data_IF_047423603443
#
_entry.id   IF_047423603443
#
_cell.length_a   1.000
_cell.length_b   1.000
_cell.length_c   1.000
_cell.angle_alpha   90.00
_cell.angle_beta   90.00
_cell.angle_gamma   90.00
#
_symmetry.space_group_name_H-M   'P 1'
#
loop_
_entity.id
_entity.type
_entity.pdbx_description
1 polymer ?
#
# COMPACT_ATOMS: atom_id res chain seq x y z
N UNK A 1 20.17 5.00 -24.61
CA UNK A 1 20.56 5.19 -23.25
C UNK A 1 19.82 4.28 -22.38
N UNK A 2 20.19 3.69 -21.46
CA UNK A 2 19.35 2.71 -20.05
C UNK A 2 19.03 4.07 -18.98
N UNK A 3 17.76 4.12 -19.25
CA UNK A 3 17.66 5.40 -17.95
C UNK A 3 17.42 4.54 -16.62
N UNK A 4 18.45 5.07 -15.92
CA UNK A 4 18.32 4.90 -14.79
C UNK A 4 17.42 5.25 -13.60
N UNK A 5 16.34 4.45 -13.63
CA UNK A 5 14.98 4.77 -12.79
C UNK A 5 16.18 4.88 -11.19
N UNK A 6 15.95 6.38 -11.01
CA UNK A 6 16.15 6.14 -9.43
C UNK A 6 15.29 5.77 -9.02
N UNK A 7 15.82 4.82 -7.26
CA UNK A 7 14.53 4.36 -6.70
C UNK A 7 14.35 5.86 -5.66
N UNK A 8 12.97 5.84 -5.51
CA UNK A 8 12.37 7.10 -3.99
C UNK A 8 12.24 5.89 -2.43
N UNK A 9 12.43 6.67 -1.83
CA UNK A 9 12.42 6.47 -0.38
C UNK A 9 10.97 7.66 -0.09
N UNK A 10 9.61 7.19 0.55
CA UNK A 10 9.18 7.38 0.52
C UNK A 10 8.11 7.26 1.76
N UNK A 11 8.25 8.53 2.65
CA UNK A 11 7.96 7.98 4.06
C UNK A 11 6.24 8.30 4.28
N UNK A 12 5.44 7.44 4.94
CA UNK A 12 4.09 7.90 5.10
C UNK A 12 4.01 7.29 7.00
N UNK A 13 2.60 8.05 7.64
CA UNK A 13 2.17 7.29 8.42
C UNK A 13 1.69 6.06 8.47
N UNK A 14 1.57 5.60 8.98
CA UNK A 14 0.65 4.15 9.14
C UNK A 14 0.13 4.07 11.05
N UNK A 15 -1.03 3.73 11.20
CA UNK A 15 -1.61 3.29 12.23
C UNK A 15 -1.17 1.98 13.18
N UNK A 16 -1.50 2.09 14.17
CA UNK A 16 -0.57 1.03 15.19
C UNK A 16 -1.11 -0.07 14.41
N UNK A 17 -2.61 -0.59 13.91
CA UNK A 17 -3.43 -1.71 13.77
C UNK A 17 -3.06 -2.27 12.61
N UNK A 18 -2.67 -0.96 11.57
CA UNK A 18 -2.54 -1.29 10.14
C UNK A 18 -1.00 -1.78 10.00
N UNK A 19 0.12 -0.84 10.44
CA UNK A 19 0.94 -1.58 10.97
C UNK A 19 1.15 -3.04 11.39
N UNK A 20 0.78 -3.32 12.47
CA UNK A 20 0.50 -4.98 12.86
C UNK A 20 0.58 -5.74 11.79
N UNK A 21 -0.42 -5.50 11.04
CA UNK A 21 -1.23 -6.40 9.76
C UNK A 21 -0.23 -6.51 8.65
N UNK A 22 0.42 -5.31 8.50
CA UNK A 22 1.28 -5.34 7.55
C UNK A 22 2.63 -6.21 7.76
N UNK A 23 2.88 -5.81 9.22
CA UNK A 23 4.26 -6.48 9.44
C UNK A 23 3.90 -8.09 9.53
N UNK A 24 2.60 -8.64 9.94
CA UNK A 24 2.39 -9.74 10.16
C UNK A 24 2.38 -10.48 8.28
N UNK A 25 2.35 -9.78 7.62
CA UNK A 25 2.13 -10.32 5.88
C UNK A 25 0.81 -10.56 5.58
N UNK A 26 -0.41 -10.72 6.44
CA UNK A 26 -1.71 -10.55 6.57
C UNK A 26 -2.26 -9.22 5.86
N UNK A 27 -1.75 -7.93 5.73
CA UNK A 27 -2.00 -6.99 4.46
C UNK A 27 -0.87 -6.71 3.97
N UNK A 28 -1.07 -7.15 2.69
CA UNK A 28 -0.05 -6.75 1.40
C UNK A 28 0.05 -6.29 0.71
N UNK A 29 -1.23 -5.02 0.63
CA UNK A 29 -1.17 -3.87 0.30
C UNK A 29 -1.27 -2.57 0.68
N UNK A 30 -1.42 -1.73 0.66
CA UNK A 30 -1.82 0.09 1.15
C UNK A 30 -2.43 0.92 0.59
N UNK A 31 -3.64 0.88 1.30
CA UNK A 31 -4.56 2.35 -0.11
C UNK A 31 -4.50 3.38 0.55
N UNK A 32 -4.36 4.33 -0.16
CA UNK A 32 -3.91 5.78 -0.14
C UNK A 32 -4.53 6.99 -1.30
N UNK A 33 -4.79 8.00 -0.97
CA UNK A 33 -4.94 9.27 -1.90
C UNK A 33 -3.98 9.19 -2.90
N UNK A 34 -4.30 9.16 -4.16
CA UNK A 34 -3.28 9.29 -5.31
C UNK A 34 -2.87 10.86 -5.12
N UNK A 35 -2.77 11.33 -4.03
CA UNK A 35 -1.76 12.92 -4.03
C UNK A 35 -0.29 12.80 -3.89
N UNK A 36 0.26 11.45 -4.18
CA UNK A 36 1.73 11.81 -4.42
C UNK A 36 2.27 10.70 -5.59
N UNK A 37 3.53 11.02 -6.06
CA UNK A 37 4.38 10.16 -6.85
C UNK A 37 4.48 9.18 -6.36
N UNK A 38 4.36 7.76 -6.66
CA UNK A 38 4.63 6.76 -6.51
C UNK A 38 4.97 5.90 -7.64
N UNK A 39 5.91 4.55 -7.66
CA UNK A 39 5.67 3.64 -8.45
C UNK A 39 6.64 1.79 -8.35
N UNK A 40 5.92 1.22 -9.36
CA UNK A 40 6.96 -0.20 -8.88
C UNK A 40 8.70 0.36 -9.30
N UNK A 41 9.25 -0.30 -7.79
CA UNK A 41 10.71 -0.40 -7.47
C UNK A 41 10.84 0.85 -6.38
N UNK A 42 10.02 1.88 -6.35
CA UNK A 42 9.98 2.58 -4.83
C UNK A 42 10.62 2.16 -3.83
N UNK A 43 10.65 2.35 -2.35
CA UNK A 43 10.66 1.90 -0.74
C UNK A 43 9.36 2.70 -0.57
N UNK A 44 8.58 2.18 0.14
CA UNK A 44 7.52 2.52 0.89
C UNK A 44 7.81 2.62 2.76
N UNK A 45 7.97 3.84 3.30
CA UNK A 45 8.76 3.74 4.39
C UNK A 45 7.47 4.00 5.52
N UNK A 46 6.78 2.76 6.19
CA UNK A 46 5.85 3.06 6.88
C UNK A 46 6.27 3.05 8.54
N UNK A 47 6.17 4.54 9.05
CA UNK A 47 6.52 4.82 10.36
C UNK A 47 5.03 4.81 11.18
N UNK A 48 5.33 4.20 12.13
CA UNK A 48 4.18 4.20 13.10
C UNK A 48 3.82 5.29 13.69
N UNK A 49 2.86 5.79 13.77
CA UNK A 49 1.83 6.84 14.85
C UNK A 49 0.56 6.38 15.33
N UNK A 50 1.11 6.64 16.34
CA UNK A 50 -0.60 6.17 17.08
C UNK A 50 -1.10 7.87 17.98
N UNK A 51 -2.22 7.77 17.32
CA UNK A 51 -3.38 8.88 17.44
C UNK A 51 -3.36 8.97 18.78
N UNK A 52 -3.36 8.32 20.08
CA UNK A 52 -3.75 8.18 20.96
C UNK A 52 -2.61 9.11 22.12
N UNK A 53 -1.34 9.01 21.56
CA UNK A 53 -0.04 9.88 22.08
C UNK A 53 0.64 11.02 21.42
N UNK A 54 -0.48 11.45 20.30
CA UNK A 54 -0.24 12.16 19.35
C UNK A 54 1.07 12.37 18.54
N UNK A 55 1.90 11.10 18.44
CA UNK A 55 3.56 10.99 18.32
C UNK A 55 3.96 9.41 17.47
N UNK A 56 4.99 9.52 17.24
CA UNK A 56 5.94 8.17 16.49
C UNK A 56 6.28 7.40 17.41
N UNK A 57 5.87 6.08 17.28
CA UNK A 57 6.29 5.30 18.10
C UNK A 57 8.28 4.61 18.30
N UNK A 58 8.66 4.98 17.00
CA UNK A 58 10.11 4.72 16.96
C UNK A 58 9.77 3.80 16.04
N UNK A 59 8.46 2.46 15.64
CA UNK A 59 8.78 1.63 15.05
C UNK A 59 8.67 2.08 13.27
N UNK A 60 9.72 1.37 12.29
CA UNK A 60 9.19 1.59 11.03
C UNK A 60 9.74 0.33 10.08
N UNK A 61 9.11 0.21 9.24
CA UNK A 61 8.88 -1.09 8.01
C UNK A 61 9.01 -0.25 6.68
N UNK A 62 9.72 -1.08 6.00
CA UNK A 62 10.36 -1.11 4.61
C UNK A 62 9.32 -1.48 3.64
N UNK A 63 8.80 -1.36 3.02
CA UNK A 63 8.31 -2.10 1.52
C UNK A 63 8.54 -1.78 0.57
N UNK A 64 8.52 -2.27 -0.80
CA UNK A 64 9.37 -2.73 -1.72
C UNK A 64 7.75 -2.40 -2.40
N UNK A 65 7.50 -1.63 -2.84
CA UNK A 65 6.85 -1.32 -4.07
C UNK A 65 6.28 -2.23 -5.34
N UNK A 66 5.79 -3.09 -5.37
CA UNK A 66 5.66 -3.83 -7.15
C UNK A 66 4.66 -3.93 -7.66
N UNK A 67 3.73 -2.69 -7.23
CA UNK A 67 2.38 -2.81 -8.00
C UNK A 67 2.11 -1.52 -7.74
N UNK A 68 1.48 -0.54 -8.19
CA UNK A 68 0.75 0.61 -8.08
C UNK A 68 -0.53 0.50 -9.17
N UNK A 69 -1.92 0.78 -8.53
CA UNK A 69 -3.05 1.12 -9.33
C UNK A 69 -3.74 2.71 -8.67
N UNK A 70 -4.40 3.30 -9.66
CA UNK A 70 -5.01 4.78 -9.15
C UNK A 70 -6.07 4.51 -10.13
N UNK A 71 -7.16 4.93 -8.60
CA UNK A 71 -8.42 4.63 -8.90
C UNK A 71 -9.39 5.49 -10.28
N UNK A 72 -8.73 6.22 -10.52
CA UNK A 72 -8.89 7.12 -11.51
C UNK A 72 -9.02 6.32 -13.23
N UNK A 73 -8.30 5.52 -13.41
CA UNK A 73 -7.61 4.67 -14.12
C UNK A 73 -9.02 3.57 -14.55
N UNK A 74 -9.96 3.63 -13.28
CA UNK A 74 -11.12 2.22 -12.84
C UNK A 74 -12.37 2.74 -14.11
N UNK A 75 -12.40 4.70 -14.20
CA UNK A 75 -13.63 4.89 -15.23
C UNK A 75 -13.35 4.29 -16.69
N UNK A 76 -12.42 3.14 -16.96
CA UNK A 76 -12.57 2.87 -18.16
C UNK A 76 -13.21 1.44 -18.21
N UNK A 77 -13.59 1.11 -17.27
CA UNK A 77 -14.14 -0.70 -16.99
C UNK A 77 -15.62 -0.59 -16.08
N UNK A 78 -16.00 0.71 -15.33
CA UNK A 78 -17.41 1.22 -14.56
C UNK A 78 -17.19 2.56 -14.71
N UNK A 79 -18.63 2.85 -14.69
CA UNK A 79 -19.50 3.97 -14.36
C UNK A 79 -19.26 4.82 -13.35
N UNK A 80 -19.21 6.15 -13.04
CA UNK A 80 -19.31 7.02 -11.42
C UNK A 80 -20.47 6.00 -10.75
N UNK A 81 -21.81 5.92 -11.22
CA UNK A 81 -22.82 5.46 -11.01
C UNK A 81 -22.82 4.27 -9.83
N UNK A 82 -22.04 3.06 -10.76
CA UNK A 82 -21.75 1.66 -10.51
C UNK A 82 -20.42 1.94 -9.10
N UNK A 83 -19.61 2.79 -9.02
CA UNK A 83 -18.47 3.44 -8.08
C UNK A 83 -19.67 3.59 -6.55
N UNK A 84 -20.29 4.48 -7.34
CA UNK A 84 -20.76 5.04 -6.23
C UNK A 84 -21.79 3.75 -5.20
N UNK A 85 -22.75 3.52 -6.27
CA UNK A 85 -23.26 1.85 -5.89
C UNK A 85 -22.42 1.02 -4.72
N UNK A 86 -21.47 0.73 -5.52
CA UNK A 86 -20.86 -0.79 -4.81
C UNK A 86 -19.24 -0.93 -4.18
N UNK A 87 -18.79 0.72 -4.53
CA UNK A 87 -17.85 0.70 -4.01
C UNK A 87 -16.23 -0.20 -4.90
N UNK A 88 -15.19 -0.45 -3.73
CA UNK A 88 -14.30 -1.11 -4.35
C UNK A 88 -14.04 -2.24 -3.29
N UNK A 89 -13.65 -2.97 -3.59
CA UNK A 89 -12.97 -3.98 -2.70
C UNK A 89 -11.33 -4.26 -2.72
N UNK A 90 -10.60 -4.31 -2.30
CA UNK A 90 -8.86 -4.23 -2.44
C UNK A 90 -8.53 -6.02 -1.34
N UNK A 91 -8.52 -7.29 -2.28
CA UNK A 91 -8.06 -8.15 -1.86
C UNK A 91 -6.68 -8.40 -1.50
N UNK A 92 -6.29 -8.80 -0.46
CA UNK A 92 -4.93 -9.40 -0.12
C UNK A 92 -4.72 -11.11 -0.77
N UNK A 93 -3.48 -11.56 -1.26
CA UNK A 93 -3.64 -12.74 -1.60
C UNK A 93 -2.05 -12.83 -1.08
N UNK A 94 -2.36 -13.96 -1.16
CA UNK A 94 -0.55 -14.83 -0.54
C UNK A 94 -0.59 -16.64 -1.22
N UNK A 95 0.14 -16.76 -1.62
CA UNK A 95 0.40 -18.27 -2.41
C UNK A 95 -0.12 -19.29 -1.23
N UNK A 96 -1.17 -20.04 -1.50
CA UNK A 96 -1.28 -20.91 -1.07
C UNK A 96 -0.09 -22.26 -0.82
N UNK A 97 0.55 -22.07 0.18
CA UNK A 97 1.90 -23.23 0.39
C UNK A 97 0.84 -24.98 0.44
N UNK A 98 1.65 -25.04 -0.52
CA UNK A 98 1.54 -26.36 -0.58
C UNK A 98 2.73 -27.03 0.46
N UNK A 99 1.84 -27.62 1.82
CA UNK A 99 2.91 -28.49 2.67
C UNK A 99 3.47 -29.50 1.79
N UNK A 100 4.70 -29.44 1.23
CA UNK A 100 5.64 -30.77 0.95
C UNK A 100 5.38 -31.62 2.26
N UNK A 101 4.21 -32.61 2.23
CA UNK A 101 4.91 -33.69 3.23
C UNK A 101 5.76 -34.21 2.71
#
# INVERSE_FOLDING_TARGET
MKRVIKTRWIEKKAWPELFKLVKSGEKTFDLRLDDFKCKPGDILVLREWDPKRKGYTGRTLEKKVTFVFKSKEILKFWSEEEIDRYGFQVIAFKDNKKTSV
#
